data_IF_208677373067
#
_entry.id   IF_208677373067
#
_cell.length_a   1.000
_cell.length_b   1.000
_cell.length_c   1.000
_cell.angle_alpha   90.00
_cell.angle_beta   90.00
_cell.angle_gamma   90.00
#
_symmetry.space_group_name_H-M   'P 1'
#
loop_
_entity.id
_entity.type
_entity.pdbx_description
1 polymer ?
#
# COMPACT_ATOMS: atom_id res chain seq x y z
N UNK A 1 -5.26 12.44 23.24
CA UNK A 1 -6.88 11.54 23.97
C UNK A 1 -7.54 10.46 23.09
N UNK A 2 -6.68 9.69 22.64
CA UNK A 2 -7.57 8.50 21.98
C UNK A 2 -9.07 8.12 22.23
N UNK A 3 -10.26 8.64 21.56
CA UNK A 3 -11.29 8.47 22.24
C UNK A 3 -11.88 6.73 22.00
N UNK A 4 -11.96 6.23 23.42
CA UNK A 4 -12.33 4.57 23.21
C UNK A 4 -13.56 4.02 23.05
N UNK A 5 -14.86 4.95 22.70
CA UNK A 5 -16.12 4.80 22.44
C UNK A 5 -16.69 4.67 21.20
N UNK A 6 -16.65 3.05 20.71
CA UNK A 6 -17.79 2.81 19.54
C UNK A 6 -16.98 2.77 18.19
N UNK A 7 -16.12 2.34 17.54
CA UNK A 7 -15.54 2.64 16.49
C UNK A 7 -16.99 1.86 15.50
N UNK A 8 -18.00 2.18 15.31
CA UNK A 8 -18.61 1.99 14.07
C UNK A 8 -17.54 1.95 12.79
N UNK A 9 -17.93 1.01 12.15
CA UNK A 9 -17.64 0.86 10.71
C UNK A 9 -17.01 2.08 9.73
N UNK A 10 -16.20 3.21 9.46
CA UNK A 10 -16.82 4.02 8.41
C UNK A 10 -16.74 3.80 7.47
N UNK A 11 -17.97 3.91 6.61
CA UNK A 11 -18.24 3.94 5.31
C UNK A 11 -17.54 4.85 4.78
N UNK A 12 -17.26 3.37 3.19
CA UNK A 12 -16.62 4.23 1.98
C UNK A 12 -16.46 5.94 1.64
N UNK A 13 -18.05 6.20 2.05
CA UNK A 13 -17.65 8.11 1.39
C UNK A 13 -16.83 8.60 2.61
N UNK A 14 -17.14 8.10 4.09
CA UNK A 14 -16.45 9.12 4.84
C UNK A 14 -15.12 8.62 4.48
N UNK A 15 -14.50 7.58 4.54
CA UNK A 15 -13.15 7.16 4.43
C UNK A 15 -12.36 8.11 3.15
N UNK A 16 -13.03 8.28 1.96
CA UNK A 16 -12.83 9.19 1.00
C UNK A 16 -12.86 10.96 1.77
N UNK A 17 -13.89 11.43 2.05
CA UNK A 17 -13.88 12.71 2.67
C UNK A 17 -12.76 12.70 3.44
N UNK A 18 -12.37 11.92 4.17
CA UNK A 18 -11.30 12.39 5.50
C UNK A 18 -9.83 11.99 4.87
N UNK A 19 -9.28 10.96 3.24
CA UNK A 19 -8.63 10.91 3.24
C UNK A 19 -7.86 12.17 2.00
N UNK A 20 -9.09 13.12 1.77
CA UNK A 20 -9.02 14.12 1.09
C UNK A 20 -8.05 15.33 2.05
N UNK A 21 -8.33 15.10 3.12
CA UNK A 21 -8.55 16.41 4.57
C UNK A 21 -7.00 15.97 5.19
N UNK A 22 -6.84 15.02 5.11
CA UNK A 22 -5.43 14.05 5.66
C UNK A 22 -4.39 13.20 4.72
N UNK A 23 -3.75 14.71 4.26
CA UNK A 23 -2.17 13.94 3.51
C UNK A 23 -1.57 12.75 4.32
N UNK A 24 -1.54 12.02 3.42
CA UNK A 24 -0.77 10.86 3.64
C UNK A 24 -1.55 9.26 3.79
N UNK A 25 -2.80 9.16 3.57
CA UNK A 25 -3.90 8.59 4.01
C UNK A 25 -3.94 7.79 2.78
N UNK A 26 -4.24 6.66 2.49
CA UNK A 26 -3.89 5.99 1.01
C UNK A 26 -5.30 4.64 1.30
N UNK A 27 -6.05 4.78 0.34
CA UNK A 27 -7.12 4.19 0.26
C UNK A 27 -6.95 2.60 -0.51
N UNK A 28 -7.20 1.95 -0.37
CA UNK A 28 -6.31 0.17 -0.60
C UNK A 28 -8.03 -0.58 -0.91
N UNK A 29 -7.84 -0.32 -2.46
CA UNK A 29 -8.99 -1.82 -2.81
C UNK A 29 -8.33 -2.85 -3.18
N UNK A 30 -8.78 -4.11 -2.09
CA UNK A 30 -8.71 -5.22 -2.02
C UNK A 30 -9.10 -5.99 -3.29
N UNK A 31 -10.00 -5.99 -3.77
CA UNK A 31 -10.96 -6.58 -4.84
C UNK A 31 -9.60 -7.09 -6.15
N UNK A 32 -10.25 -8.07 -6.85
CA UNK A 32 -9.47 -8.25 -8.58
C UNK A 32 -9.18 -7.05 -8.83
N UNK A 33 -7.85 -7.24 -9.44
CA UNK A 33 -7.59 -6.48 -10.72
C UNK A 33 -8.77 -6.07 -12.01
N UNK A 34 -9.43 -7.07 -12.04
CA UNK A 34 -10.68 -7.05 -12.92
C UNK A 34 -12.15 -6.05 -12.86
N UNK A 35 -11.85 -6.25 -11.43
CA UNK A 35 -13.09 -5.26 -10.45
C UNK A 35 -12.69 -4.15 -10.71
N UNK A 36 -11.30 -3.46 -10.17
CA UNK A 36 -10.49 -2.10 -10.09
C UNK A 36 -11.27 -1.95 -11.38
N UNK A 37 -10.27 -2.30 -11.90
CA UNK A 37 -10.58 -1.88 -13.59
C UNK A 37 -11.65 -1.49 -14.40
N UNK A 38 -13.08 -2.24 -13.95
CA UNK A 38 -14.45 -1.92 -14.22
C UNK A 38 -14.73 -0.95 -13.51
N UNK A 39 -13.93 -0.06 -12.66
CA UNK A 39 -14.39 1.20 -11.67
C UNK A 39 -14.04 1.05 -10.28
N UNK A 40 -13.18 1.92 -9.83
CA UNK A 40 -12.96 2.17 -8.42
C UNK A 40 -12.75 3.51 -7.98
N UNK A 41 -12.50 3.92 -6.81
CA UNK A 41 -12.26 5.17 -6.19
C UNK A 41 -11.29 6.01 -6.61
N UNK A 42 -11.56 6.86 -6.90
CA UNK A 42 -10.41 7.77 -7.64
C UNK A 42 -8.93 7.37 -6.68
N UNK A 43 -7.81 7.60 -7.22
CA UNK A 43 -6.46 7.26 -6.24
C UNK A 43 -6.60 6.11 -5.00
N UNK A 44 -7.32 5.60 -5.03
CA UNK A 44 -7.32 4.12 -4.02
C UNK A 44 -6.01 3.29 -5.40
N UNK A 45 -5.49 2.63 -4.31
CA UNK A 45 -4.02 1.66 -4.62
C UNK A 45 -4.60 0.40 -4.85
N UNK A 46 -4.86 -0.53 -6.22
CA UNK A 46 -4.86 -1.68 -6.40
C UNK A 46 -4.23 -2.77 -5.51
N UNK A 47 -4.65 -3.52 -4.45
CA UNK A 47 -3.88 -4.61 -3.87
C UNK A 47 -4.70 -6.29 -3.47
N UNK A 48 -4.90 -6.52 -4.94
CA UNK A 48 -6.29 -7.41 -4.45
C UNK A 48 -5.59 -8.66 -3.21
N UNK A 49 -6.19 -9.19 -2.59
CA UNK A 49 -6.28 -9.70 -1.60
C UNK A 49 -6.09 -11.58 -1.52
N UNK A 50 -4.95 -11.68 -1.35
CA UNK A 50 -4.25 -12.83 -1.68
C UNK A 50 -3.65 -13.30 -3.03
N UNK A 51 -3.44 -12.23 -3.67
CA UNK A 51 -2.88 -11.99 -4.87
C UNK A 51 -1.03 -12.29 -3.77
N UNK A 52 -0.42 -13.71 -4.17
CA UNK A 52 0.74 -13.73 -3.60
C UNK A 52 1.84 -14.06 -4.81
N UNK A 53 1.12 -13.62 -5.90
CA UNK A 53 2.42 -13.94 -7.17
C UNK A 53 2.44 -12.46 -8.04
N UNK A 54 1.91 -11.29 -7.48
CA UNK A 54 2.86 -10.04 -7.63
C UNK A 54 3.91 -9.71 -7.59
N UNK A 55 4.46 -8.88 -8.72
CA UNK A 55 5.87 -8.81 -8.55
C UNK A 55 6.19 -7.57 -7.46
N UNK A 56 6.96 -7.71 -6.70
CA UNK A 56 6.98 -6.64 -5.57
C UNK A 56 8.36 -5.97 -5.28
N UNK A 57 8.90 -4.44 -5.72
CA UNK A 57 10.39 -4.41 -5.42
C UNK A 57 9.62 -3.34 -4.59
N UNK A 58 11.02 -3.63 -3.52
CA UNK A 58 10.77 -3.12 -1.98
C UNK A 58 12.14 -1.88 -1.89
N UNK A 59 12.18 -0.85 -1.79
CA UNK A 59 12.85 0.49 -1.59
C UNK A 59 13.18 1.15 -0.38
N UNK A 60 13.89 1.41 0.25
CA UNK A 60 13.75 2.27 1.52
C UNK A 60 14.67 3.44 1.82
N UNK A 61 15.48 4.06 3.05
CA UNK A 61 16.45 4.93 2.53
C UNK A 61 17.82 4.27 1.99
N UNK A 62 18.25 3.24 2.98
CA UNK A 62 19.49 2.04 2.56
C UNK A 62 19.08 0.71 2.00
N UNK A 63 18.19 0.42 2.54
CA UNK A 63 17.61 -0.97 1.48
C UNK A 63 17.87 -2.21 3.00
N UNK A 64 17.78 -1.82 4.43
CA UNK A 64 17.80 -2.24 5.44
C UNK A 64 16.17 -2.45 6.00
N UNK A 65 15.29 -1.78 5.96
CA UNK A 65 13.85 -1.88 6.10
C UNK A 65 13.21 -2.73 5.03
N UNK A 66 13.60 -2.64 3.21
CA UNK A 66 13.23 -3.32 2.59
C UNK A 66 13.51 -4.62 2.14
N UNK A 67 14.80 -4.89 3.26
CA UNK A 67 15.36 -6.43 3.33
C UNK A 67 14.47 -7.12 4.23
N UNK A 68 13.72 -6.20 5.21
CA UNK A 68 13.00 -7.05 6.51
C UNK A 68 12.06 -7.20 5.74
N UNK A 69 11.33 -5.96 5.42
CA UNK A 69 10.18 -6.27 4.95
C UNK A 69 10.03 -7.71 3.91
N UNK A 70 11.11 -7.75 2.90
CA UNK A 70 11.26 -8.71 2.10
C UNK A 70 10.99 -10.02 2.44
N UNK A 71 11.70 -10.10 3.52
CA UNK A 71 12.06 -11.57 4.46
C UNK A 71 10.30 -11.82 5.10
N UNK A 72 10.01 -10.91 5.54
CA UNK A 72 8.45 -10.64 5.77
C UNK A 72 7.22 -11.26 4.66
N UNK A 73 7.71 -10.55 3.55
CA UNK A 73 6.35 -10.94 2.46
C UNK A 73 6.78 -12.47 2.22
N UNK A 74 7.44 -12.73 2.02
CA UNK A 74 8.21 -14.55 1.59
C UNK A 74 7.70 -15.33 2.56
N UNK A 75 8.13 -15.09 4.17
CA UNK A 75 7.52 -15.90 5.00
C UNK A 75 5.97 -16.02 4.90
N UNK A 76 4.78 -14.69 4.22
CA UNK A 76 3.49 -15.07 4.05
C UNK A 76 3.17 -15.71 3.01
N UNK A 77 4.25 -15.66 2.27
CA UNK A 77 3.74 -16.58 0.38
C UNK A 77 4.19 -15.93 -0.12
N UNK A 78 4.24 -14.34 -0.36
CA UNK A 78 4.41 -13.83 -1.89
C UNK A 78 6.06 -14.12 -2.02
N UNK A 79 5.84 -14.76 -3.27
CA UNK A 79 6.75 -15.52 -4.03
C UNK A 79 7.54 -14.54 -5.07
N UNK A 80 7.30 -13.07 -5.43
CA UNK A 80 8.33 -12.57 -6.28
C UNK A 80 8.61 -11.10 -5.58
N UNK A 81 8.88 -11.18 -3.93
CA UNK A 81 10.05 -10.21 -3.39
C UNK A 81 11.05 -9.64 -3.34
N UNK A 82 11.65 -8.73 -3.93
CA UNK A 82 12.78 -8.25 -4.00
C UNK A 82 13.08 -7.03 -3.63
N UNK A 83 14.30 -6.97 -2.72
CA UNK A 83 14.94 -5.62 -2.30
C UNK A 83 15.63 -5.03 -2.74
N UNK A 84 15.63 -3.70 -3.63
CA UNK A 84 16.00 -3.12 -4.21
C UNK A 84 16.90 -1.91 -4.14
N UNK A 85 17.58 -1.65 -3.01
CA UNK A 85 18.04 -0.89 -2.16
C UNK A 85 17.27 0.21 -2.30
N UNK A 86 18.46 1.64 -1.20
CA UNK A 86 18.01 2.87 -1.34
C UNK A 86 17.39 3.98 -2.14
N UNK A 87 16.90 4.52 -1.52
CA UNK A 87 16.31 6.00 -2.26
C UNK A 87 17.32 6.48 -3.06
N UNK A 88 18.47 6.65 -2.23
CA UNK A 88 19.57 7.77 -2.82
C UNK A 88 20.21 7.05 -3.85
N UNK A 89 20.10 5.54 -4.43
CA UNK A 89 20.56 5.21 -5.98
C UNK A 89 19.00 5.74 -6.87
N UNK A 90 17.92 6.17 -6.54
CA UNK A 90 17.22 6.76 -7.76
C UNK A 90 17.59 7.49 -8.29
N UNK A 91 17.33 8.30 -9.30
CA UNK A 91 18.15 9.11 -10.00
C UNK A 91 16.64 9.90 -11.02
N UNK A 92 15.82 9.38 -10.81
CA UNK A 92 14.39 9.99 -11.31
C UNK A 92 13.85 10.96 -10.25
N UNK A 93 12.68 11.72 -11.17
CA UNK A 93 11.92 12.71 -10.19
C UNK A 93 11.14 12.35 -9.17
N UNK A 94 11.52 13.07 -7.58
CA UNK A 94 10.80 12.65 -6.49
C UNK A 94 9.44 13.43 -6.57
N UNK A 95 8.41 13.06 -5.88
CA UNK A 95 6.82 13.63 -5.73
C UNK A 95 7.49 13.92 -4.60
N UNK A 96 6.73 15.19 -3.72
CA UNK A 96 6.80 15.74 -2.64
C UNK A 96 5.18 16.59 -2.10
#
# INVERSE_FOLDING_TARGET
MFNLFGRGRKTLMEAVQEAKEQPGTRLVDVRSPEEYRGGHVPGAINLPLGDKTAQLYLYCASGARSGMAAGMLRRMGYEHCANVGGIGSYRGPLAY
#
